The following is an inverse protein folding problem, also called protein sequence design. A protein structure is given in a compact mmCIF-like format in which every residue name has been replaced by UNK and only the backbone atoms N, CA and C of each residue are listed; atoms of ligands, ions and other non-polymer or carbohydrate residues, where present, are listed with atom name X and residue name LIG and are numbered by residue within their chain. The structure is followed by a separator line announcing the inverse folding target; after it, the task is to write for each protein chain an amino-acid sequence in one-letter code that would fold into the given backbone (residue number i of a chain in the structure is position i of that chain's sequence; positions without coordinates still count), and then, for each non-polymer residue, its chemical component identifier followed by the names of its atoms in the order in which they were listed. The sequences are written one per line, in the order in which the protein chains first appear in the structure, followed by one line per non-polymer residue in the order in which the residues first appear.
data_IF_385356178003
#
_entry.id   IF_385356178003
#
_cell.length_a   1.000
_cell.length_b   1.000
_cell.length_c   1.000
_cell.angle_alpha   90.00
_cell.angle_beta   90.00
_cell.angle_gamma   90.00
#
_symmetry.space_group_name_H-M   'P 1'
#
loop_
_entity.id
_entity.type
_entity.pdbx_description
1 polymer ?
#
# COMPACT_ATOMS: atom_id res chain seq x y z
N UNK A 1 10.70 29.20 -6.48
CA UNK A 1 11.36 27.73 -7.44
C UNK A 1 10.71 26.56 -6.24
N UNK A 2 9.36 25.70 -6.84
CA UNK A 2 9.13 24.35 -6.60
C UNK A 2 8.92 23.85 -8.03
N UNK A 3 9.71 22.61 -8.35
CA UNK A 3 8.71 22.34 -9.41
C UNK A 3 7.83 21.15 -9.43
N UNK A 4 7.29 21.93 -10.22
CA UNK A 4 5.73 21.07 -10.46
C UNK A 4 5.97 20.04 -12.00
N UNK A 5 6.20 18.82 -11.56
CA UNK A 5 5.45 17.99 -12.97
C UNK A 5 4.60 16.90 -12.75
N UNK A 6 3.31 17.24 -12.88
CA UNK A 6 2.30 16.29 -12.88
C UNK A 6 1.90 16.01 -14.53
N UNK A 7 2.96 14.83 -14.60
CA UNK A 7 2.60 14.27 -15.76
C UNK A 7 0.81 13.81 -15.88
N UNK A 8 0.57 14.23 -16.89
CA UNK A 8 -1.10 14.19 -17.29
C UNK A 8 -0.66 12.53 -18.53
N UNK A 9 -0.88 11.55 -17.24
CA UNK A 9 -1.12 10.54 -17.90
C UNK A 9 -2.46 9.97 -17.78
N UNK A 10 -3.02 9.95 -19.36
CA UNK A 10 -4.70 9.14 -19.84
C UNK A 10 -5.09 8.42 -18.47
N UNK A 11 -6.01 8.27 -17.02
CA UNK A 11 -6.36 7.57 -16.08
C UNK A 11 -7.19 7.20 -16.89
N UNK A 12 -7.15 5.82 -17.81
CA UNK A 12 -7.88 4.80 -17.68
C UNK A 12 -9.17 4.24 -17.26
N UNK A 13 -10.38 5.18 -16.71
CA UNK A 13 -11.61 4.91 -15.90
C UNK A 13 -11.43 3.02 -16.52
N UNK A 14 -11.04 2.63 -15.22
CA UNK A 14 -11.33 0.96 -15.24
C UNK A 14 -13.00 1.31 -14.41
N UNK A 15 -13.72 1.10 -14.88
CA UNK A 15 -15.48 1.03 -13.85
C UNK A 15 -14.65 0.17 -12.83
N UNK A 16 -14.99 0.91 -11.55
CA UNK A 16 -14.95 -0.24 -10.33
C UNK A 16 -15.56 -1.63 -10.39
N UNK A 17 -14.44 -2.55 -10.50
CA UNK A 17 -15.00 -4.03 -10.44
C UNK A 17 -16.09 -4.36 -9.81
N UNK A 18 -17.48 -4.41 -10.02
CA UNK A 18 -18.30 -4.97 -9.34
C UNK A 18 -18.19 -6.12 -7.85
N UNK A 19 -16.97 -6.83 -8.46
CA UNK A 19 -16.68 -8.10 -7.37
C UNK A 19 -15.38 -7.82 -5.94
N UNK A 20 -14.73 -6.37 -6.51
CA UNK A 20 -14.34 -5.61 -5.29
C UNK A 20 -14.98 -4.87 -4.18
N UNK A 21 -16.84 -4.49 -4.93
CA UNK A 21 -17.39 -3.93 -4.13
C UNK A 21 -17.87 -5.11 -3.06
N UNK A 22 -18.11 -6.07 -3.22
CA UNK A 22 -18.53 -7.27 -2.80
C UNK A 22 -17.30 -7.86 -1.97
N UNK A 23 -16.50 -7.78 -2.36
CA UNK A 23 -15.49 -8.20 -0.76
C UNK A 23 -15.26 -6.76 0.24
N UNK A 24 -15.76 -5.52 -0.06
CA UNK A 24 -15.28 -4.66 0.37
C UNK A 24 -16.43 -4.60 1.53
N UNK A 25 -17.77 -5.46 1.91
CA UNK A 25 -18.93 -5.85 2.84
C UNK A 25 -17.41 -7.12 3.73
N UNK A 26 -16.71 -8.19 2.92
CA UNK A 26 -16.09 -8.29 4.19
C UNK A 26 -14.98 -8.72 4.74
N UNK A 27 -14.61 -7.74 3.97
CA UNK A 27 -13.47 -6.87 4.58
C UNK A 27 -13.54 -6.10 5.86
N UNK A 28 -15.06 -5.50 6.37
CA UNK A 28 -15.34 -5.00 7.60
C UNK A 28 -15.22 -5.49 8.71
N UNK A 29 -14.95 -6.81 9.05
CA UNK A 29 -14.55 -7.27 9.93
C UNK A 29 -12.96 -8.38 10.08
N UNK A 30 -12.63 -8.13 9.01
CA UNK A 30 -11.22 -8.71 9.15
C UNK A 30 -10.34 -8.10 9.72
N UNK A 31 -8.89 -8.91 10.63
CA UNK A 31 -8.16 -8.07 11.68
C UNK A 31 -6.92 -7.04 10.66
N UNK A 32 -6.68 -6.43 10.77
CA UNK A 32 -5.30 -5.94 10.18
C UNK A 32 -4.58 -6.26 10.68
N UNK A 33 -3.65 -6.89 9.75
CA UNK A 33 -2.26 -7.21 10.47
C UNK A 33 -1.21 -6.70 9.87
N UNK A 34 -0.33 -6.09 10.92
CA UNK A 34 1.06 -5.01 10.66
C UNK A 34 2.42 -6.65 10.81
N UNK A 35 2.83 -6.50 10.07
CA UNK A 35 3.98 -7.15 9.88
C UNK A 35 5.70 -6.60 9.37
N UNK A 36 6.93 -6.74 9.65
CA UNK A 36 7.87 -6.39 8.77
C UNK A 36 8.02 -7.49 8.16
N UNK A 37 9.30 -7.55 7.13
CA UNK A 37 9.48 -8.12 5.74
C UNK A 37 10.38 -7.39 4.93
N UNK A 38 11.22 -8.08 4.79
CA UNK A 38 12.71 -7.36 3.49
C UNK A 38 12.35 -8.66 2.72
N UNK A 39 11.78 -9.41 2.20
CA UNK A 39 11.77 -10.43 1.37
C UNK A 39 10.70 -9.61 0.22
N UNK A 40 11.63 -10.43 -1.17
CA UNK A 40 10.33 -10.18 -2.62
C UNK A 40 9.43 -11.22 -2.34
N UNK A 41 8.17 -10.80 -2.18
CA UNK A 41 7.04 -12.17 -2.27
C UNK A 41 6.19 -11.12 -3.26
N UNK A 42 5.72 -12.38 -4.16
CA UNK A 42 4.77 -11.81 -5.70
C UNK A 42 3.40 -10.71 -5.08
N UNK A 43 2.94 -11.25 -3.96
CA UNK A 43 1.86 -10.05 -3.40
C UNK A 43 2.27 -8.45 -3.44
N UNK A 44 3.57 -8.36 -2.74
CA UNK A 44 4.10 -7.22 -2.83
C UNK A 44 4.42 -6.40 -4.36
N UNK A 45 4.92 -7.54 -4.81
CA UNK A 45 5.46 -6.85 -6.12
C UNK A 45 4.01 -6.59 -7.25
N UNK A 46 3.30 -7.21 -6.72
CA UNK A 46 1.32 -6.94 -7.83
C UNK A 46 1.02 -5.81 -6.89
N UNK A 47 1.14 -5.40 -5.73
CA UNK A 47 0.94 -4.20 -5.19
C UNK A 47 1.63 -3.29 -5.30
N UNK A 48 2.77 -2.70 -5.54
CA UNK A 48 4.04 -1.84 -6.51
C UNK A 48 3.42 -1.91 -7.69
N UNK A 49 3.03 -2.63 -9.01
CA UNK A 49 2.14 -2.49 -10.24
C UNK A 49 1.06 -2.07 -10.17
N UNK A 50 0.39 -2.22 -8.91
CA UNK A 50 -1.14 -1.51 -9.27
C UNK A 50 -0.94 0.11 -8.54
N UNK A 51 0.11 -0.18 -7.37
CA UNK A 51 0.18 1.47 -7.63
C UNK A 51 1.37 2.45 -8.57
N UNK A 52 1.60 1.59 -9.60
CA UNK A 52 2.62 2.25 -9.94
C UNK A 52 4.24 2.98 -9.85
N UNK A 53 3.99 2.73 -8.58
CA UNK A 53 6.02 3.12 -7.92
C UNK A 53 6.48 1.45 -7.28
N UNK A 54 7.83 2.28 -7.07
CA UNK A 54 8.71 0.97 -7.19
C UNK A 54 8.20 0.13 -5.29
N UNK A 55 8.51 -0.75 -4.58
CA UNK A 55 8.91 -1.04 -3.90
C UNK A 55 9.46 -0.60 -3.39
N UNK A 56 9.23 -0.52 -1.39
CA UNK A 56 10.67 0.31 -0.68
C UNK A 56 11.45 -0.57 -0.54
N UNK A 57 12.73 0.49 -0.59
CA UNK A 57 14.11 -1.02 -0.57
C UNK A 57 14.52 -1.39 1.26
N UNK A 58 14.97 -2.42 0.75
CA UNK A 58 15.06 -2.88 2.74
C UNK A 58 14.14 -3.43 3.01
N UNK A 59 14.08 -2.96 4.87
CA UNK A 59 13.09 -3.72 5.53
C UNK A 59 12.03 -2.86 5.18
N UNK A 60 10.93 -3.19 5.22
CA UNK A 60 9.49 -2.93 4.99
C UNK A 60 8.11 -3.00 6.12
N UNK A 61 7.62 -2.27 6.52
CA UNK A 61 6.44 -2.89 7.23
C UNK A 61 5.11 -3.32 6.33
N UNK A 62 4.37 -3.85 6.72
CA UNK A 62 3.53 -4.27 5.49
C UNK A 62 1.87 -4.45 6.24
N UNK A 63 0.82 -3.66 5.82
CA UNK A 63 -0.12 -4.02 6.37
C UNK A 63 -1.37 -4.81 5.45
N UNK A 64 -1.90 -5.94 5.95
CA UNK A 64 -2.32 -7.17 5.55
C UNK A 64 -4.30 -7.13 6.10
N UNK A 65 -4.93 -7.39 5.32
CA UNK A 65 -6.09 -7.92 5.25
C UNK A 65 -6.39 -9.16 5.09
N UNK A 66 -6.81 -10.18 5.90
CA UNK A 66 -7.12 -11.52 5.87
C UNK A 66 -6.14 -12.09 4.64
N UNK A 67 -5.06 -11.82 4.75
CA UNK A 67 -3.25 -12.17 4.37
C UNK A 67 -3.02 -11.40 2.83
N UNK A 68 -3.90 -10.18 2.70
CA UNK A 68 -3.44 -9.42 1.56
C UNK A 68 -3.40 -8.67 1.88
N UNK A 69 -1.44 -8.05 1.32
CA UNK A 69 -1.02 -6.53 1.52
C UNK A 69 -2.09 -5.83 0.72
N UNK A 70 -2.06 -4.33 1.68
CA UNK A 70 -2.89 -3.12 1.27
C UNK A 70 -2.34 -2.10 0.90
N UNK A 71 -1.38 -2.14 2.10
CA UNK A 71 -0.09 -1.09 1.99
C UNK A 71 1.43 -1.75 2.20
N UNK A 72 2.01 -1.00 2.23
CA UNK A 72 4.09 -1.02 2.59
C UNK A 72 4.41 0.02 2.67
N UNK A 73 5.36 0.00 4.28
CA UNK A 73 6.04 1.38 4.26
C UNK A 73 7.40 1.26 4.44
N UNK A 74 8.67 1.66 3.84
CA UNK A 74 9.89 1.62 4.04
C UNK A 74 10.40 1.95 5.84
N UNK A 75 10.74 0.83 6.37
CA UNK A 75 11.75 1.44 7.90
C UNK A 75 12.50 2.18 7.48
N UNK A 76 13.38 2.48 6.15
CA UNK A 76 14.44 3.62 6.08
C UNK A 76 14.25 4.75 5.53
N UNK A 77 13.37 4.45 4.83
CA UNK A 77 12.88 6.05 4.09
C UNK A 77 10.90 5.74 3.82
N UNK A 78 10.92 7.01 3.67
CA UNK A 78 9.39 7.70 3.94
C UNK A 78 8.46 7.20 2.68
N UNK A 79 9.11 5.98 1.51
CA UNK A 79 8.62 5.33 0.51
C UNK A 79 7.80 4.65 0.69
N UNK A 80 6.42 5.07 0.03
CA UNK A 80 5.26 4.09 0.46
C UNK A 80 4.46 3.44 -0.52
N UNK A 81 4.13 1.94 -0.88
CA UNK A 81 2.93 1.71 -1.98
C UNK A 81 1.63 1.05 -1.21
N UNK A 82 1.03 1.08 -1.93
CA UNK A 82 -1.05 0.99 -1.50
C UNK A 82 -1.57 0.64 -2.45
N UNK A 83 -2.38 -0.10 -2.08
CA UNK A 83 -3.59 -0.64 -3.40
C UNK A 83 -4.39 1.03 -3.47
N UNK A 84 -4.49 0.91 -4.89
CA UNK A 84 -4.80 2.55 -4.99
C UNK A 84 -6.39 2.76 -5.69
N UNK A 85 -6.86 1.59 -5.51
CA UNK A 85 -8.17 0.99 -5.87
C UNK A 85 -8.81 0.69 -4.57
N UNK A 86 -8.22 0.72 -3.48
CA UNK A 86 -8.68 0.23 -1.94
C UNK A 86 -8.25 1.75 -1.00
N UNK A 87 -9.32 2.07 -0.08
CA UNK A 87 -9.01 3.03 0.67
C UNK A 87 -7.79 2.69 1.93
N UNK A 88 -6.65 2.75 1.16
CA UNK A 88 -5.22 2.48 1.77
C UNK A 88 -4.37 3.48 2.17
N UNK A 89 -4.97 4.40 2.06
CA UNK A 89 -4.06 5.86 2.78
C UNK A 89 -4.57 5.65 4.39
N UNK A 90 -4.85 5.49 5.41
CA UNK A 90 -5.13 5.80 6.52
C UNK A 90 -4.01 4.41 7.06
N UNK A 91 -3.94 3.43 5.97
CA UNK A 91 -2.90 2.33 6.21
C UNK A 91 -1.63 2.69 6.05
N UNK A 92 -1.43 3.43 4.65
CA UNK A 92 -0.10 4.01 5.15
C UNK A 92 0.54 5.18 5.97
N UNK A 93 -1.07 5.87 6.48
CA UNK A 93 -0.17 6.75 7.49
C UNK A 93 -0.04 5.83 9.26
N UNK A 94 -0.87 4.76 9.27
CA UNK A 94 -0.65 3.96 10.52
C UNK A 94 0.65 3.46 10.32
N UNK A 95 1.31 2.98 9.45
CA UNK A 95 2.48 2.22 8.91
C UNK A 95 3.59 2.92 9.06
N UNK A 96 3.80 4.80 8.35
CA UNK A 96 4.50 5.62 9.22
C UNK A 96 4.37 5.67 10.06
N UNK A 97 3.38 6.15 11.22
CA UNK A 97 3.40 6.65 12.32
C UNK A 97 4.31 4.95 13.06
N UNK A 98 3.91 3.90 12.96
CA UNK A 98 4.70 2.11 13.05
C UNK A 98 6.32 2.65 13.13
N UNK A 99 6.52 2.75 11.64
CA UNK A 99 7.91 3.09 11.48
C UNK A 99 8.87 3.92 12.44
N UNK A 100 7.86 4.67 12.04
CA UNK A 100 8.58 6.03 13.68
C UNK A 100 8.48 6.07 14.84
N UNK A 101 8.09 4.98 15.49
CA UNK A 101 8.10 4.00 16.61
C UNK A 101 9.70 3.19 17.06
N UNK A 102 9.97 2.18 15.42
CA UNK A 102 10.59 1.16 15.36
C UNK A 102 12.14 2.13 14.79
N UNK A 103 12.31 3.03 14.69
CA UNK A 103 13.43 3.64 14.38
C UNK A 103 13.81 4.70 15.12
N UNK A 104 13.17 4.28 16.36
CA UNK A 104 14.34 4.56 18.06
C UNK A 104 14.85 3.84 18.89
#
# INVERSE_FOLDING_TARGET
MFPSFFHHATRSYHPADPARRRARGDDLGQPVTIRVSELREPALERLAALDGAPLPAGPRLIAEIGGRPIAAVGLRGGEAVADPFERSAPFVELLRVRAGQLAR
#
